data_IF_293355394120
#
_entry.id   IF_293355394120
#
_cell.length_a   1.000
_cell.length_b   1.000
_cell.length_c   1.000
_cell.angle_alpha   90.00
_cell.angle_beta   90.00
_cell.angle_gamma   90.00
#
_symmetry.space_group_name_H-M   'P 1'
#
loop_
_entity.id
_entity.type
_entity.pdbx_description
1 polymer ?
#
# COMPACT_ATOMS: atom_id res chain seq x y z
N UNK A 1 0.27 -2.63 8.58
CA UNK A 1 -1.21 -2.30 9.12
C UNK A 1 -1.74 -3.31 9.35
N UNK A 2 -1.00 -4.15 9.78
CA UNK A 2 -1.60 -5.70 10.66
C UNK A 2 -2.68 -5.47 11.36
N UNK A 3 -3.17 -4.47 12.61
CA UNK A 3 -4.10 -4.46 13.48
C UNK A 3 -5.36 -4.10 12.20
N UNK A 4 -5.51 -3.39 11.26
CA UNK A 4 -6.31 -2.74 10.08
C UNK A 4 -6.95 -4.19 9.51
N UNK A 5 -6.06 -4.64 8.75
CA UNK A 5 -5.87 -5.72 8.47
C UNK A 5 -6.79 -6.86 9.58
N UNK A 6 -6.57 -7.17 10.29
CA UNK A 6 -7.36 -7.93 11.48
C UNK A 6 -8.37 -7.67 11.85
N UNK A 7 -8.67 -6.36 12.00
CA UNK A 7 -10.14 -6.05 12.17
C UNK A 7 -10.88 -5.74 11.01
N UNK A 8 -10.39 -5.65 9.92
CA UNK A 8 -11.06 -6.07 8.13
C UNK A 8 -11.69 -7.39 8.21
N UNK A 9 -10.91 -8.57 8.50
CA UNK A 9 -11.79 -9.91 8.50
C UNK A 9 -12.79 -9.99 9.84
N UNK A 10 -13.13 -9.21 10.46
CA UNK A 10 -14.17 -9.44 11.59
C UNK A 10 -15.46 -8.68 11.33
N UNK A 11 -16.52 -9.75 11.14
CA UNK A 11 -17.80 -9.39 11.15
C UNK A 11 -18.43 -7.94 11.72
N UNK A 12 -18.25 -7.69 12.72
CA UNK A 12 -18.76 -6.45 13.67
C UNK A 12 -17.62 -5.51 13.36
N UNK A 13 -16.75 -5.49 12.26
CA UNK A 13 -15.52 -3.73 12.04
C UNK A 13 -16.25 -2.96 11.45
N UNK A 14 -15.96 -1.50 11.35
CA UNK A 14 -16.18 -1.11 10.52
C UNK A 14 -15.09 -1.09 9.48
N UNK A 15 -14.06 -1.92 9.86
CA UNK A 15 -13.46 -1.59 8.22
C UNK A 15 -13.52 -3.10 7.65
N UNK A 16 -14.78 -3.91 8.15
CA UNK A 16 -15.05 -4.94 7.75
C UNK A 16 -15.73 -4.64 5.60
N UNK A 17 -15.13 -4.81 4.77
CA UNK A 17 -15.34 -4.12 3.67
C UNK A 17 -14.33 -6.05 2.67
N UNK A 18 -15.31 -6.47 1.83
CA UNK A 18 -14.59 -7.09 1.04
C UNK A 18 -13.82 -6.47 -0.28
N UNK A 19 -14.36 -5.00 -0.21
CA UNK A 19 -13.56 -4.03 -1.31
C UNK A 19 -12.14 -3.60 -0.61
N UNK A 20 -11.94 -3.68 0.40
CA UNK A 20 -10.64 -2.92 0.71
C UNK A 20 -9.59 -4.41 1.43
N UNK A 21 -8.23 -3.76 1.05
CA UNK A 21 -7.10 -4.33 1.69
C UNK A 21 -5.96 -3.53 2.28
N UNK A 22 -5.55 -4.39 3.41
CA UNK A 22 -4.47 -2.89 4.55
C UNK A 22 -3.39 -4.00 3.86
N UNK A 23 -2.02 -3.70 4.01
CA UNK A 23 -0.98 -3.80 3.51
C UNK A 23 0.42 -3.60 4.30
N UNK A 24 0.81 -4.79 4.70
CA UNK A 24 1.61 -4.25 5.66
C UNK A 24 3.02 -3.77 5.40
N UNK A 25 3.72 -3.21 6.39
CA UNK A 25 4.93 -2.77 6.37
C UNK A 25 5.77 -3.57 5.70
N UNK A 26 5.80 -4.66 5.65
CA UNK A 26 7.66 -5.49 5.35
C UNK A 26 6.98 -5.62 3.53
N UNK A 27 5.76 -5.68 3.20
CA UNK A 27 4.99 -5.64 1.80
C UNK A 27 5.41 -4.52 1.67
N UNK A 28 4.91 -3.65 1.83
CA UNK A 28 5.27 -2.35 1.33
C UNK A 28 7.21 -2.05 1.50
N UNK A 29 7.36 -2.18 1.75
CA UNK A 29 8.77 -1.87 1.88
C UNK A 29 9.51 -2.50 1.17
N UNK A 30 9.53 -3.61 0.88
CA UNK A 30 10.13 -4.63 0.05
C UNK A 30 9.55 -4.63 -1.37
N UNK A 31 8.23 -4.03 -1.45
CA UNK A 31 7.58 -3.58 -2.70
C UNK A 31 8.69 -2.41 -3.38
N UNK A 32 8.68 -1.32 -2.67
CA UNK A 32 9.37 -0.41 -2.68
C UNK A 32 11.27 -0.35 -3.20
N UNK A 33 11.76 -1.33 -2.64
CA UNK A 33 13.30 -1.96 -2.52
C UNK A 33 13.21 -2.64 -3.96
N UNK A 34 12.19 -3.46 -4.04
CA UNK A 34 12.51 -4.41 -5.62
C UNK A 34 12.49 -3.54 -6.79
N UNK A 35 11.03 -2.64 -6.36
CA UNK A 35 10.68 -1.62 -7.77
C UNK A 35 12.16 -0.43 -7.87
N UNK A 36 12.81 -0.12 -7.16
CA UNK A 36 13.55 0.83 -7.52
C UNK A 36 15.05 -0.57 -7.73
N UNK A 37 15.03 -1.66 -7.20
CA UNK A 37 16.13 -2.07 -8.12
C UNK A 37 16.12 -3.28 -9.46
N UNK A 38 14.83 -3.17 -9.72
CA UNK A 38 14.57 -3.90 -11.09
C UNK A 38 14.47 -3.16 -12.38
N UNK A 39 14.98 -3.89 -13.48
CA UNK A 39 15.37 -3.06 -14.50
C UNK A 39 13.54 -2.94 -15.26
N UNK A 40 13.82 -1.58 -15.60
CA UNK A 40 12.47 -1.94 -16.27
C UNK A 40 11.82 -1.63 -16.91
N UNK A 41 12.71 -2.30 -17.77
CA UNK A 41 12.76 -3.37 -19.67
C UNK A 41 12.04 -4.74 -19.05
N UNK A 42 12.53 -4.99 -17.86
CA UNK A 42 12.02 -6.70 -17.96
C UNK A 42 11.61 -6.51 -16.29
N UNK A 43 10.41 -6.28 -16.06
CA UNK A 43 9.20 -6.49 -14.83
C UNK A 43 9.25 -8.08 -14.62
N UNK A 44 9.79 -8.54 -13.89
CA UNK A 44 9.73 -9.93 -13.49
C UNK A 44 9.19 -9.95 -11.81
N UNK A 45 7.81 -9.67 -11.70
CA UNK A 45 6.88 -9.97 -10.39
C UNK A 45 7.67 -11.17 -9.71
N UNK A 46 7.80 -10.92 -8.32
CA UNK A 46 8.14 -11.97 -7.37
C UNK A 46 6.51 -12.91 -6.85
N UNK A 47 7.11 -13.97 -6.80
CA UNK A 47 5.35 -15.10 -6.23
C UNK A 47 5.06 -14.30 -5.40
N UNK A 48 5.66 -13.52 -3.99
CA UNK A 48 4.92 -13.02 -3.44
C UNK A 48 3.81 -11.45 -4.07
N UNK A 49 4.68 -11.21 -4.56
CA UNK A 49 3.25 -10.01 -5.38
C UNK A 49 2.34 -10.61 -5.94
N UNK A 50 2.45 -11.76 -6.20
CA UNK A 50 1.57 -12.60 -7.78
C UNK A 50 0.14 -12.89 -6.00
N UNK A 51 0.79 -13.59 -4.91
CA UNK A 51 0.10 -14.19 -3.94
C UNK A 51 -0.50 -12.83 -3.26
N UNK A 52 -0.12 -11.90 -3.10
CA UNK A 52 -0.85 -10.52 -2.62
C UNK A 52 -2.00 -10.08 -3.46
N UNK A 53 -1.42 -10.26 -4.96
CA UNK A 53 -2.31 -9.81 -5.99
C UNK A 53 -3.57 -10.89 -5.54
N UNK A 54 -3.79 -12.00 -5.16
CA UNK A 54 -4.38 -12.82 -5.51
C UNK A 54 -5.36 -12.99 -4.40
N UNK A 55 -4.70 -12.55 -3.04
CA UNK A 55 -5.33 -12.78 -1.67
C UNK A 55 -4.96 -13.79 -1.02
N UNK A 56 -3.70 -14.08 -1.19
CA UNK A 56 -2.94 -15.31 -0.59
C UNK A 56 -2.01 -15.03 0.12
N UNK A 57 -1.54 -14.12 0.06
CA UNK A 57 -0.38 -12.65 0.93
C UNK A 57 -1.48 -11.90 2.07
N UNK A 58 -0.61 -11.74 2.96
CA UNK A 58 0.04 -12.70 4.01
C UNK A 58 -0.75 -14.22 4.18
N UNK A 59 0.48 -15.22 4.01
CA UNK A 59 -0.10 -16.38 4.47
C UNK A 59 -1.41 -16.36 5.97
N UNK A 60 -1.27 -15.80 7.01
CA UNK A 60 -1.93 -16.21 7.90
C UNK A 60 -3.56 -15.48 7.46
N UNK A 61 -3.27 -14.73 6.37
CA UNK A 61 -4.50 -13.93 6.41
C UNK A 61 -5.20 -13.96 4.91
N UNK A 62 -5.17 -15.49 4.79
CA UNK A 62 -5.64 -15.35 3.09
C UNK A 62 -7.39 -15.18 3.30
N UNK A 63 -7.64 -14.25 1.98
CA UNK A 63 -9.07 -13.99 1.58
C UNK A 63 -9.57 -14.50 0.43
N UNK A 64 -8.41 -14.63 -0.40
CA UNK A 64 -8.96 -15.06 -2.07
C UNK A 64 -9.76 -14.21 -2.49
N UNK A 65 -9.95 -12.75 -2.15
CA UNK A 65 -10.05 -11.59 -2.84
C UNK A 65 -8.87 -11.11 -3.76
N UNK A 66 -9.37 -11.23 -4.88
CA UNK A 66 -8.24 -10.49 -6.26
C UNK A 66 -8.73 -9.21 -6.08
N UNK A 67 -7.27 -8.60 -6.27
CA UNK A 67 -7.54 -6.68 -6.57
C UNK A 67 -8.28 -6.77 -7.66
N UNK A 68 -8.56 -5.59 -8.04
CA UNK A 68 -9.64 -4.97 -9.43
C UNK A 68 -10.70 -5.71 -9.34
N UNK A 69 -10.80 -7.27 -8.98
CA UNK A 69 -11.98 -7.93 -9.02
C UNK A 69 -12.86 -7.92 -7.78
N UNK A 70 -12.17 -8.28 -6.26
CA UNK A 70 -12.81 -8.34 -5.24
C UNK A 70 -12.78 -7.11 -4.84
N UNK A 71 -11.23 -6.51 -4.61
CA UNK A 71 -10.83 -5.56 -4.00
C UNK A 71 -10.43 -4.37 -4.66
N UNK A 72 -10.92 -2.72 -4.61
CA UNK A 72 -10.67 -1.55 -5.09
C UNK A 72 -10.04 -0.82 -4.44
N UNK A 73 -9.90 -0.87 -3.40
CA UNK A 73 -9.21 0.41 -3.05
C UNK A 73 -8.04 -0.63 -1.31
N UNK A 74 -6.90 -0.09 -1.78
CA UNK A 74 -5.50 -0.84 -1.18
C UNK A 74 -5.14 0.73 -0.24
N UNK A 75 -5.25 0.24 1.01
CA UNK A 75 -4.30 1.26 2.16
C UNK A 75 -3.00 0.80 2.90
N UNK A 76 -2.27 1.58 3.13
CA UNK A 76 -0.64 1.16 3.29
C UNK A 76 -0.23 2.58 4.15
N UNK A 77 0.88 2.21 4.95
CA UNK A 77 1.58 3.06 5.53
C UNK A 77 3.28 2.90 4.41
N UNK A 78 3.73 4.36 3.96
CA UNK A 78 5.00 4.54 3.62
C UNK A 78 5.96 4.80 4.44
N UNK A 79 7.13 4.60 4.63
CA UNK A 79 7.96 4.96 5.62
C UNK A 79 9.13 6.11 4.30
N UNK A 80 8.66 7.49 4.26
CA UNK A 80 9.65 8.24 3.09
C UNK A 80 11.22 8.14 4.04
N UNK A 81 11.98 8.28 3.33
CA UNK A 81 13.64 8.45 3.36
C UNK A 81 13.99 8.55 5.17
N UNK A 82 13.32 6.75 5.14
CA UNK A 82 13.09 6.03 6.91
C UNK A 82 12.83 7.22 8.05
N UNK A 83 12.29 8.41 8.10
CA UNK A 83 11.93 9.16 9.13
C UNK A 83 10.75 9.97 8.66
N UNK A 84 9.84 9.85 7.56
CA UNK A 84 8.59 10.25 7.80
C UNK A 84 7.39 9.54 6.96
N UNK A 85 6.29 9.53 8.13
CA UNK A 85 5.53 8.49 8.26
C UNK A 85 4.28 8.90 7.09
N UNK A 86 3.46 8.64 5.87
CA UNK A 86 2.74 9.01 5.21
C UNK A 86 1.60 7.62 4.68
N UNK A 87 0.06 7.70 5.05
CA UNK A 87 -0.58 7.03 4.77
C UNK A 87 -1.06 7.39 3.35
N UNK A 88 -0.94 5.98 2.30
CA UNK A 88 -1.85 5.83 1.26
C UNK A 88 -2.96 4.95 1.15
N UNK A 89 -4.08 5.62 0.32
CA UNK A 89 -4.85 5.26 -0.11
C UNK A 89 -4.64 5.02 -1.72
N UNK A 90 -4.56 3.87 -2.05
CA UNK A 90 -5.16 3.70 -3.47
C UNK A 90 -6.02 3.13 -3.86
N UNK A 91 -6.91 3.80 -5.12
CA UNK A 91 -8.29 3.35 -5.68
C UNK A 91 -7.48 2.91 -7.09
N UNK A 92 -7.80 1.64 -6.90
CA UNK A 92 -7.08 0.66 -8.58
C UNK A 92 -7.68 0.70 -9.72
N UNK A 93 -9.13 1.20 -9.28
CA UNK A 93 -10.37 1.31 -10.78
C UNK A 93 -10.05 3.08 -10.91
N UNK A 94 -9.56 3.76 -10.30
CA UNK A 94 -9.33 5.38 -10.51
C UNK A 94 -8.01 5.24 -11.37
N UNK A 95 -7.20 4.35 -10.80
CA UNK A 95 -5.56 4.81 -10.89
C UNK A 95 -5.50 5.93 -10.10
N UNK A 96 -5.51 6.31 -9.16
CA UNK A 96 -5.32 7.39 -8.05
C UNK A 96 -4.79 7.11 -6.71
N UNK A 97 -3.87 7.36 -6.47
CA UNK A 97 -3.17 7.66 -5.11
C UNK A 97 -3.44 8.67 -4.14
N UNK A 98 -4.03 8.27 -3.36
CA UNK A 98 -4.27 9.88 -2.29
C UNK A 98 -3.03 9.80 -0.94
N UNK A 99 -2.44 10.57 -1.09
CA UNK A 99 -1.24 10.93 0.18
C UNK A 99 -1.70 11.45 1.44
N UNK A 100 -2.08 11.24 2.46
CA UNK A 100 -2.46 11.61 3.67
C UNK A 100 -1.04 12.03 4.77
N UNK A 101 -0.82 13.05 4.58
CA UNK A 101 0.57 13.79 5.24
C UNK A 101 -0.13 14.37 6.74
N UNK A 102 0.08 13.69 8.02
CA UNK A 102 -0.67 14.58 9.28
C UNK A 102 0.34 15.67 9.68
N UNK A 103 1.42 15.61 9.36
CA UNK A 103 2.70 16.33 9.87
C UNK A 103 2.98 17.71 8.39
N UNK A 104 1.98 18.41 8.65
CA UNK A 104 2.36 19.35 7.24
C UNK A 104 3.34 20.39 7.27
N UNK A 105 3.47 20.64 8.36
CA UNK A 105 4.83 21.29 8.96
C UNK A 105 6.26 20.66 8.28
N UNK A 106 6.41 19.53 8.73
CA UNK A 106 7.61 18.74 8.18
C UNK A 106 7.92 18.60 6.67
N UNK A 107 6.42 18.57 5.57
CA UNK A 107 6.89 18.93 3.97
C UNK A 107 7.17 20.51 3.94
N UNK A 108 6.49 21.17 4.50
CA UNK A 108 6.88 22.69 3.80
C UNK A 108 8.51 23.08 3.95
N UNK A 109 9.04 22.22 5.43
CA UNK A 109 10.62 22.71 5.51
C UNK A 109 11.47 21.66 4.86
N UNK A 110 11.21 20.59 4.12
CA UNK A 110 11.42 19.76 3.26
C UNK A 110 11.74 19.49 2.27
N UNK A 111 12.36 20.05 1.27
CA UNK A 111 12.08 19.98 -0.18
C UNK A 111 12.33 18.46 -0.69
N UNK A 112 13.49 17.35 -0.07
CA UNK A 112 13.53 15.91 -0.30
C UNK A 112 11.54 15.30 -0.48
N UNK A 113 11.26 15.60 0.97
CA UNK A 113 9.71 15.48 0.93
C UNK A 113 8.62 15.59 -0.15
N UNK A 114 8.88 16.63 -0.04
CA UNK A 114 7.91 17.79 -1.19
C UNK A 114 8.20 17.17 -2.36
N UNK A 115 8.78 16.68 -3.30
CA UNK A 115 9.74 15.90 -4.29
C UNK A 115 8.93 14.69 -3.98
N UNK A 116 9.23 13.57 -2.91
CA UNK A 116 8.30 12.32 -2.88
C UNK A 116 7.12 12.18 -2.90
N UNK A 117 6.55 13.49 -2.25
CA UNK A 117 4.84 13.43 -2.11
C UNK A 117 4.06 14.21 -3.23
N UNK A 118 5.44 14.63 -4.20
CA UNK A 118 4.66 15.31 -5.54
C UNK A 118 3.48 14.38 -6.03
N UNK A 119 2.55 14.97 -6.42
CA UNK A 119 1.70 14.52 -7.67
C UNK A 119 2.24 13.83 -8.89
N UNK A 120 1.74 12.69 -9.16
CA UNK A 120 2.29 12.16 -10.44
C UNK A 120 1.79 13.57 -11.55
N UNK A 121 3.03 13.81 -12.68
CA UNK A 121 2.24 14.40 -13.26
C UNK A 121 2.47 13.73 -15.15
#
# INVERSE_FOLDING_TARGET
>A
MLMFHRRSMQSTSPFASPRIAFLDRWFVKSWVNDFEKQDKKTIELSDMYNKAFNGEYPEQFVTRKKWFKDVDNLFLSHLINGNHWVSLHIDLHKVIIYVYDNILSVVKDNKKLQEECRPFT
#
